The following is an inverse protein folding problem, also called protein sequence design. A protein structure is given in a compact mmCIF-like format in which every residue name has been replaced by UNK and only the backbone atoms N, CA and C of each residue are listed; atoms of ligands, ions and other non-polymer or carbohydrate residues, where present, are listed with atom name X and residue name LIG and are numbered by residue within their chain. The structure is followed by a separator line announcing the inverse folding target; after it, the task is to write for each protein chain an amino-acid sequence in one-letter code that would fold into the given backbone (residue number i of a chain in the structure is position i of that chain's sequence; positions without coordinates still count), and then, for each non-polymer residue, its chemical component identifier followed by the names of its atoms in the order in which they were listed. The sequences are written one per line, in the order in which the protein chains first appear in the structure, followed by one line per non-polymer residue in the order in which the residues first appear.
data_IF_078192401856
#
_entry.id   IF_078192401856
#
_cell.length_a   1.000
_cell.length_b   1.000
_cell.length_c   1.000
_cell.angle_alpha   90.00
_cell.angle_beta   90.00
_cell.angle_gamma   90.00
#
_symmetry.space_group_name_H-M   'P 1'
#
loop_
_entity.id
_entity.type
_entity.pdbx_description
1 polymer ?
#
# COMPACT_ATOMS: atom_id res chain seq x y z
N UNK A 1 14.07 35.67 -48.20
CA UNK A 1 13.26 35.93 -49.42
C UNK A 1 11.80 36.68 -48.62
N UNK A 2 11.81 37.60 -47.86
CA UNK A 2 10.58 37.93 -47.16
C UNK A 2 10.63 39.80 -47.44
N UNK A 3 11.64 40.50 -48.08
CA UNK A 3 11.44 42.02 -47.91
C UNK A 3 10.40 42.52 -48.89
N UNK A 4 10.46 41.75 -50.36
CA UNK A 4 9.51 41.97 -51.55
C UNK A 4 8.20 41.67 -50.97
N UNK A 5 7.64 41.30 -50.10
CA UNK A 5 6.26 40.88 -50.06
C UNK A 5 5.50 42.07 -49.32
N UNK A 6 6.40 42.40 -48.61
CA UNK A 6 5.75 43.72 -47.56
C UNK A 6 5.69 44.88 -48.33
N UNK A 7 6.36 45.28 -49.07
CA UNK A 7 6.13 46.13 -50.61
C UNK A 7 5.33 46.00 -51.30
N UNK A 8 4.90 44.45 -51.45
CA UNK A 8 3.42 44.46 -52.07
C UNK A 8 2.35 44.88 -52.11
N UNK A 9 1.98 44.67 -50.46
CA UNK A 9 0.89 44.57 -49.68
C UNK A 9 1.26 46.12 -49.22
N UNK A 10 2.00 47.00 -49.40
CA UNK A 10 2.32 48.58 -48.80
C UNK A 10 1.82 49.05 -50.20
N UNK A 11 1.90 48.38 -51.39
CA UNK A 11 1.48 49.18 -52.70
C UNK A 11 0.02 48.64 -52.84
N UNK A 12 -0.52 47.51 -52.58
CA UNK A 12 -2.12 47.47 -52.67
C UNK A 12 -2.76 48.08 -51.56
N UNK A 13 -2.86 48.39 -50.49
CA UNK A 13 -2.85 49.56 -49.18
C UNK A 13 -3.04 50.90 -49.95
N UNK A 14 -2.00 51.19 -50.72
CA UNK A 14 -1.68 52.52 -51.23
C UNK A 14 -2.58 52.88 -52.67
N UNK A 15 -2.81 51.74 -53.55
CA UNK A 15 -3.97 51.79 -54.53
C UNK A 15 -5.48 52.03 -54.13
N UNK A 16 -6.11 50.82 -52.39
CA UNK A 16 -7.30 50.70 -51.88
C UNK A 16 -7.51 52.21 -51.42
N UNK A 17 -6.41 53.02 -51.13
CA UNK A 17 -6.92 54.40 -50.79
C UNK A 17 -7.20 55.09 -51.65
N UNK A 18 -5.95 55.54 -52.94
CA UNK A 18 -6.49 56.23 -54.13
C UNK A 18 -7.76 56.18 -54.62
N UNK A 19 -8.11 54.68 -54.83
CA UNK A 19 -9.61 54.07 -55.00
C UNK A 19 -10.54 54.36 -54.69
N UNK A 20 -10.57 54.63 -53.05
CA UNK A 20 -11.40 55.07 -52.17
C UNK A 20 -11.40 56.57 -52.69
N UNK A 21 -10.45 57.17 -52.73
CA UNK A 21 -10.63 58.73 -52.95
C UNK A 21 -10.78 59.36 -54.56
N UNK A 22 -11.47 58.61 -55.61
CA UNK A 22 -11.39 58.87 -56.48
C UNK A 22 -12.95 58.18 -56.66
N UNK A 23 -13.83 57.65 -56.21
CA UNK A 23 -15.13 57.73 -55.97
C UNK A 23 -15.74 58.96 -55.46
N UNK A 24 -15.47 59.75 -55.03
CA UNK A 24 -15.67 61.01 -54.04
C UNK A 24 -15.51 60.54 -52.81
N UNK A 25 -15.56 61.12 -51.80
CA UNK A 25 -16.34 61.25 -50.49
C UNK A 25 -17.64 60.91 -50.07
N UNK A 26 -17.78 60.03 -49.52
CA UNK A 26 -19.09 59.10 -49.25
C UNK A 26 -20.26 60.08 -48.77
N UNK A 27 -21.41 59.96 -49.11
CA UNK A 27 -22.83 60.71 -49.13
C UNK A 27 -22.88 61.17 -47.51
N UNK A 28 -22.96 63.00 -47.54
CA UNK A 28 -23.43 63.63 -46.67
C UNK A 28 -23.96 62.66 -45.06
N UNK A 29 -25.37 61.90 -45.63
CA UNK A 29 -26.15 61.24 -44.85
C UNK A 29 -25.49 59.91 -44.25
N UNK A 30 -24.50 59.44 -44.92
CA UNK A 30 -23.54 58.74 -43.50
C UNK A 30 -22.68 59.16 -42.82
N UNK A 31 -22.21 60.53 -42.42
CA UNK A 31 -21.52 61.34 -41.68
C UNK A 31 -22.59 60.97 -40.05
N UNK A 32 -21.94 60.19 -38.94
CA UNK A 32 -21.99 59.73 -38.14
C UNK A 32 -21.99 61.16 -37.17
N UNK A 33 -23.31 61.61 -36.49
CA UNK A 33 -23.30 62.94 -35.82
C UNK A 33 -23.05 62.00 -34.32
N UNK A 34 -21.71 62.28 -33.60
CA UNK A 34 -21.21 61.65 -32.38
C UNK A 34 -21.98 63.10 -31.48
N UNK A 35 -23.23 62.52 -31.35
CA UNK A 35 -23.37 63.12 -29.64
C UNK A 35 -22.60 62.62 -28.83
N UNK A 36 -21.56 63.65 -28.33
CA UNK A 36 -20.65 63.76 -27.07
C UNK A 36 -21.55 63.91 -26.03
N UNK A 37 -21.61 62.75 -25.45
CA UNK A 37 -22.23 62.72 -24.00
C UNK A 37 -20.84 62.94 -23.14
N UNK A 38 -21.01 63.68 -22.19
CA UNK A 38 -20.13 63.75 -21.35
C UNK A 38 -20.50 62.88 -20.29
N UNK A 39 -19.55 62.09 -20.34
CA UNK A 39 -19.00 60.59 -19.17
C UNK A 39 -18.60 61.71 -18.22
N UNK A 40 -19.76 61.50 -16.43
CA UNK A 40 -19.22 62.26 -15.80
C UNK A 40 -17.91 61.37 -15.37
N UNK A 41 -16.82 61.79 -14.97
CA UNK A 41 -15.83 60.91 -13.93
C UNK A 41 -16.25 60.41 -13.32
N UNK A 42 -16.34 59.29 -13.25
CA UNK A 42 -17.12 58.36 -12.04
C UNK A 42 -15.62 58.30 -11.75
N UNK A 43 -15.26 58.64 -10.15
CA UNK A 43 -14.29 58.47 -9.23
C UNK A 43 -13.47 57.07 -9.49
N UNK A 44 -12.83 56.61 -10.14
CA UNK A 44 -11.66 56.20 -10.23
C UNK A 44 -11.46 55.10 -8.67
N UNK A 45 -12.14 54.41 -8.43
CA UNK A 45 -11.93 53.16 -7.17
C UNK A 45 -10.30 53.07 -7.53
N UNK A 46 -9.61 53.93 -6.00
CA UNK A 46 -8.56 52.74 -6.40
C UNK A 46 -8.41 51.77 -5.54
N UNK A 47 -7.90 50.55 -6.79
CA UNK A 47 -8.34 49.52 -6.30
C UNK A 47 -7.10 49.41 -5.04
N UNK A 48 -7.90 48.81 -3.98
CA UNK A 48 -7.27 48.88 -2.60
C UNK A 48 -7.30 46.78 -2.57
N UNK A 49 -6.25 46.25 -1.67
CA UNK A 49 -5.83 44.99 -1.57
C UNK A 49 -6.72 44.93 -0.38
N UNK A 50 -7.17 45.23 0.05
CA UNK A 50 -8.50 45.24 1.15
C UNK A 50 -9.68 44.91 0.93
N UNK A 51 -10.35 45.53 -0.37
CA UNK A 51 -11.18 44.92 -1.07
C UNK A 51 -11.24 43.63 -2.09
N UNK A 52 -10.30 43.23 -2.08
CA UNK A 52 -9.44 41.66 -2.29
C UNK A 52 -9.78 40.83 -1.32
N UNK A 53 -9.10 41.41 -0.31
CA UNK A 53 -9.38 40.09 0.79
C UNK A 53 -10.49 40.27 1.54
N UNK A 54 -11.49 41.42 1.77
CA UNK A 54 -12.74 41.49 2.63
C UNK A 54 -13.95 41.47 1.39
N UNK A 55 -13.88 41.00 0.58
CA UNK A 55 -15.12 40.54 -0.25
C UNK A 55 -14.55 39.35 -1.44
N UNK A 56 -13.15 38.97 -1.35
CA UNK A 56 -13.27 37.65 -2.23
C UNK A 56 -13.38 36.32 -1.24
N UNK A 57 -14.17 35.50 -1.25
CA UNK A 57 -14.58 34.24 -0.72
C UNK A 57 -12.94 33.28 -1.53
N UNK A 58 -12.23 33.46 -0.66
CA UNK A 58 -11.06 32.15 -1.08
C UNK A 58 -11.41 31.08 -0.33
N UNK A 59 -12.21 30.32 -1.48
CA UNK A 59 -12.53 28.96 -1.11
C UNK A 59 -11.32 28.10 -1.47
N UNK A 60 -10.90 27.24 -1.02
CA UNK A 60 -9.32 26.40 -0.84
C UNK A 60 -9.83 25.28 -1.91
N UNK A 61 -10.39 25.54 -2.98
CA UNK A 61 -10.75 24.84 -3.77
C UNK A 61 -10.11 24.99 -5.17
N UNK A 62 -9.81 23.92 -5.77
CA UNK A 62 -9.06 23.42 -7.14
C UNK A 62 -9.69 24.69 -7.87
N UNK A 63 -8.68 25.72 -8.48
CA UNK A 63 -8.86 26.67 -9.56
C UNK A 63 -8.94 25.75 -10.71
N UNK A 64 -8.11 24.76 -11.49
CA UNK A 64 -8.00 24.23 -12.13
C UNK A 64 -8.25 22.60 -12.70
N UNK A 65 -9.35 21.88 -13.14
CA UNK A 65 -8.86 20.82 -13.48
C UNK A 65 -7.49 20.46 -13.86
N UNK A 66 -6.95 19.13 -13.14
CA UNK A 66 -5.62 18.62 -13.27
C UNK A 66 -5.38 17.41 -14.96
N UNK A 67 -4.38 17.98 -14.75
CA UNK A 67 -4.24 17.43 -16.63
C UNK A 67 -3.70 16.03 -16.57
N UNK A 68 -4.07 14.66 -17.09
CA UNK A 68 -3.94 13.57 -17.27
C UNK A 68 -2.23 13.24 -16.84
N UNK A 69 -1.59 13.56 -17.32
CA UNK A 69 0.31 13.50 -17.05
C UNK A 69 0.02 13.87 -15.33
N UNK A 70 -0.42 15.01 -15.21
CA UNK A 70 -0.22 15.29 -13.47
C UNK A 70 -1.03 14.61 -12.23
N UNK A 71 -1.73 13.89 -13.20
CA UNK A 71 -2.90 12.83 -12.11
C UNK A 71 -1.78 11.16 -12.63
N UNK A 72 -1.54 11.35 -13.37
CA UNK A 72 -0.46 9.78 -13.30
C UNK A 72 0.66 9.53 -12.62
N UNK A 73 1.27 11.03 -12.72
CA UNK A 73 2.36 11.29 -11.85
C UNK A 73 2.43 11.58 -9.99
N UNK A 74 1.16 11.51 -9.84
CA UNK A 74 0.89 11.41 -8.67
C UNK A 74 0.45 10.14 -7.89
N UNK A 75 -0.37 9.35 -9.32
CA UNK A 75 -0.86 8.13 -8.96
C UNK A 75 0.28 6.75 -8.61
N UNK A 76 1.15 7.02 -9.48
CA UNK A 76 1.80 6.30 -9.30
C UNK A 76 3.35 6.59 -9.00
N UNK A 77 3.49 7.69 -8.67
CA UNK A 77 4.90 8.31 -8.59
C UNK A 77 5.81 8.20 -9.37
N UNK A 78 6.99 9.14 -8.96
CA UNK A 78 8.48 9.06 -10.15
C UNK A 78 9.69 8.63 -9.07
N UNK A 79 10.44 7.15 -9.77
CA UNK A 79 11.11 6.10 -8.42
C UNK A 79 12.42 7.54 -7.93
N UNK A 80 12.62 8.23 -8.28
CA UNK A 80 13.81 9.17 -7.76
C UNK A 80 12.83 10.31 -6.42
N UNK A 81 11.99 10.71 -6.86
CA UNK A 81 10.92 11.42 -5.75
C UNK A 81 10.08 10.68 -4.69
N UNK A 82 8.76 9.89 -5.51
CA UNK A 82 8.05 9.54 -4.72
C UNK A 82 7.62 8.19 -5.27
N UNK A 83 8.19 6.84 -5.06
CA UNK A 83 7.34 5.97 -5.52
C UNK A 83 6.08 5.19 -4.80
N UNK A 84 5.03 5.47 -5.77
CA UNK A 84 3.70 4.92 -4.84
C UNK A 84 3.46 3.48 -5.22
N UNK A 85 4.00 2.99 -6.34
CA UNK A 85 3.67 1.88 -6.90
C UNK A 85 4.27 -0.01 -5.72
N UNK A 86 3.44 -0.83 -5.66
CA UNK A 86 3.85 -1.90 -4.83
C UNK A 86 5.56 -2.60 -5.43
N UNK A 87 6.14 -2.38 -4.56
CA UNK A 87 7.74 -2.81 -4.50
C UNK A 87 7.98 -4.02 -4.05
N UNK A 88 8.72 -5.07 -4.74
CA UNK A 88 8.85 -6.68 -4.52
C UNK A 88 9.22 -6.50 -3.67
N UNK A 89 8.71 -7.75 -3.01
CA UNK A 89 9.78 -8.27 -1.43
C UNK A 89 10.81 -9.56 -2.14
N UNK A 90 11.50 -9.03 -1.60
CA UNK A 90 12.80 -9.70 -1.29
C UNK A 90 13.30 -10.49 -0.49
N UNK A 91 12.51 -10.86 0.74
CA UNK A 91 12.39 -11.52 1.45
C UNK A 91 11.71 -13.13 1.91
N UNK A 92 11.16 -13.15 0.83
CA UNK A 92 10.39 -14.76 0.47
C UNK A 92 11.33 -15.74 0.13
N UNK A 93 11.07 -16.48 1.24
CA UNK A 93 12.08 -17.84 1.48
C UNK A 93 11.54 -19.21 1.26
N UNK A 94 11.84 -20.08 0.75
CA UNK A 94 11.16 -21.34 1.33
C UNK A 94 11.23 -21.74 2.50
N UNK A 95 10.23 -23.15 2.92
CA UNK A 95 10.10 -23.34 3.80
C UNK A 95 10.87 -24.80 3.90
N UNK A 96 11.90 -25.56 4.85
CA UNK A 96 12.77 -26.27 4.69
C UNK A 96 12.10 -28.19 5.34
N UNK A 97 10.84 -27.43 5.72
CA UNK A 97 9.96 -28.93 6.72
C UNK A 97 8.85 -28.80 5.33
N UNK A 98 8.20 -28.10 5.27
CA UNK A 98 7.16 -27.75 3.78
C UNK A 98 7.30 -27.83 2.47
N UNK A 99 8.25 -27.30 2.44
CA UNK A 99 8.43 -26.48 0.54
C UNK A 99 7.94 -24.96 0.50
N UNK A 100 6.82 -24.56 1.54
CA UNK A 100 6.09 -23.16 1.84
C UNK A 100 6.75 -22.48 1.26
N UNK A 101 6.11 -20.93 0.62
CA UNK A 101 6.97 -19.87 0.74
C UNK A 101 6.44 -19.00 2.44
N UNK A 102 7.52 -18.59 2.91
CA UNK A 102 7.45 -17.62 4.14
C UNK A 102 7.87 -16.34 3.92
N UNK A 103 8.03 -15.18 4.86
CA UNK A 103 8.73 -14.29 5.10
C UNK A 103 9.87 -14.41 5.82
N UNK A 104 10.92 -14.07 5.61
CA UNK A 104 12.68 -14.20 6.46
C UNK A 104 11.93 -13.52 7.82
N UNK A 105 12.00 -14.26 9.04
CA UNK A 105 11.94 -13.86 10.45
C UNK A 105 10.43 -13.78 10.89
N UNK A 106 9.78 -14.64 10.00
CA UNK A 106 8.07 -15.00 10.39
C UNK A 106 8.02 -16.69 10.16
N UNK A 107 7.18 -17.41 11.27
CA UNK A 107 7.16 -18.78 11.31
C UNK A 107 6.75 -18.98 9.44
N UNK A 108 6.67 -20.20 9.01
CA UNK A 108 5.85 -20.72 8.43
C UNK A 108 4.53 -20.69 8.75
N UNK A 109 3.35 -20.07 7.79
CA UNK A 109 2.19 -20.12 8.24
C UNK A 109 1.81 -21.62 7.67
N UNK A 110 1.79 -22.76 7.25
CA UNK A 110 1.65 -23.39 6.78
C UNK A 110 1.79 -24.57 7.98
N UNK A 111 3.01 -24.87 8.76
CA UNK A 111 3.59 -25.75 9.53
C UNK A 111 2.67 -24.95 10.94
N UNK A 112 3.18 -23.74 10.57
CA UNK A 112 2.56 -23.23 12.40
C UNK A 112 0.60 -23.30 12.30
N UNK A 113 0.21 -23.24 11.25
CA UNK A 113 -1.34 -23.89 10.83
C UNK A 113 -1.94 -25.33 11.62
N UNK A 114 -1.02 -26.66 10.95
CA UNK A 114 -0.86 -27.16 11.42
C UNK A 114 -0.65 -27.82 13.08
N UNK A 115 0.18 -26.78 13.70
CA UNK A 115 0.64 -26.71 15.13
C UNK A 115 -0.60 -25.95 15.89
N UNK A 116 -1.31 -25.55 15.14
CA UNK A 116 -2.19 -24.31 16.15
C UNK A 116 -3.62 -25.62 16.05
N UNK A 117 -4.22 -26.32 14.83
CA UNK A 117 -4.70 -27.40 14.85
C UNK A 117 -5.05 -28.27 16.08
N UNK A 118 -3.63 -29.02 15.96
CA UNK A 118 -3.17 -29.92 17.16
C UNK A 118 -3.38 -29.66 18.65
N UNK A 119 -3.20 -28.51 18.81
CA UNK A 119 -2.91 -27.51 19.78
C UNK A 119 -4.20 -26.93 20.47
N UNK A 120 -4.87 -26.84 19.61
CA UNK A 120 -6.77 -26.23 19.69
C UNK A 120 -7.22 -28.05 19.83
N UNK A 121 -6.72 -29.14 19.63
CA UNK A 121 -7.63 -30.21 19.90
C UNK A 121 -7.42 -30.71 20.96
N UNK A 122 -6.21 -30.23 21.23
CA UNK A 122 -5.33 -30.82 22.69
C UNK A 122 -6.54 -29.69 23.85
N UNK A 123 -6.08 -28.39 23.68
CA UNK A 123 -7.30 -27.38 25.00
C UNK A 123 -8.79 -28.00 24.55
N UNK A 124 -9.29 -28.54 23.16
CA UNK A 124 -10.11 -28.89 23.36
C UNK A 124 -10.66 -30.11 24.62
N UNK A 125 -10.19 -31.28 24.63
CA UNK A 125 -9.85 -32.38 25.41
C UNK A 125 -9.43 -32.02 26.66
N UNK A 126 -8.47 -30.96 27.23
CA UNK A 126 -8.10 -30.05 28.13
C UNK A 126 -9.31 -30.01 29.12
N UNK A 127 -10.22 -29.02 28.29
CA UNK A 127 -10.93 -28.48 29.07
C UNK A 127 -12.32 -29.70 29.07
N UNK A 128 -12.51 -30.65 28.16
CA UNK A 128 -13.38 -32.05 28.39
C UNK A 128 -13.21 -32.30 29.81
N UNK A 129 -12.01 -32.67 30.17
CA UNK A 129 -11.51 -33.47 31.33
C UNK A 129 -11.34 -32.59 32.42
N UNK A 130 -11.18 -31.31 32.67
CA UNK A 130 -10.55 -30.23 33.64
C UNK A 130 -11.95 -29.81 33.98
N UNK A 131 -12.67 -29.08 32.95
CA UNK A 131 -13.95 -28.29 32.69
C UNK A 131 -12.87 -27.10 33.39
N UNK A 132 -13.69 -26.01 33.93
CA UNK A 132 -13.17 -24.34 34.28
C UNK A 132 -12.20 -24.91 35.69
N UNK A 133 -11.70 -25.88 35.91
CA UNK A 133 -11.02 -25.88 37.15
C UNK A 133 -9.38 -25.40 36.93
N UNK A 134 -9.08 -24.76 38.00
CA UNK A 134 -7.60 -24.09 38.02
C UNK A 134 -6.89 -25.11 37.49
N UNK A 135 -5.83 -25.34 36.77
CA UNK A 135 -4.50 -25.94 36.38
C UNK A 135 -3.44 -26.37 37.50
N UNK A 136 -3.67 -26.75 38.37
CA UNK A 136 -2.79 -26.98 39.65
C UNK A 136 -1.20 -28.01 39.05
N UNK A 137 -1.49 -28.64 38.40
CA UNK A 137 -0.37 -29.69 38.18
C UNK A 137 -0.36 -29.66 36.92
N UNK A 138 0.62 -30.07 36.32
CA UNK A 138 1.47 -30.26 34.68
C UNK A 138 0.50 -30.97 34.18
N UNK A 139 0.48 -30.92 33.15
CA UNK A 139 -0.27 -31.44 31.81
C UNK A 139 0.73 -32.43 30.83
N UNK A 140 0.32 -33.42 30.72
CA UNK A 140 0.93 -34.62 29.75
C UNK A 140 -0.02 -35.19 29.19
N UNK A 141 0.35 -34.94 27.91
CA UNK A 141 -0.96 -35.28 26.97
C UNK A 141 -0.06 -37.08 26.01
N UNK A 142 -1.06 -37.86 25.94
CA UNK A 142 -0.40 -38.97 25.42
C UNK A 142 -1.06 -39.68 24.06
N UNK A 143 -0.98 -39.85 23.13
CA UNK A 143 -1.60 -40.77 22.15
C UNK A 143 -1.66 -42.13 22.15
N UNK A 144 -2.21 -42.09 21.00
CA UNK A 144 -2.78 -43.51 20.69
C UNK A 144 -1.45 -44.81 20.56
N UNK A 145 -1.24 -45.82 21.27
CA UNK A 145 -0.03 -46.39 20.76
C UNK A 145 1.31 -46.25 22.05
N UNK A 146 1.18 -45.41 22.40
CA UNK A 146 2.23 -44.73 23.59
C UNK A 146 1.33 -45.01 25.07
N UNK A 147 2.05 -46.45 25.41
CA UNK A 147 1.95 -46.70 26.65
C UNK A 147 2.87 -45.84 27.61
N UNK A 148 2.50 -45.45 28.78
CA UNK A 148 2.74 -44.50 29.44
C UNK A 148 4.04 -45.56 29.98
N UNK A 149 5.25 -44.35 29.65
CA UNK A 149 6.61 -45.63 29.57
C UNK A 149 6.61 -46.30 30.91
N UNK A 150 7.59 -47.73 30.76
CA UNK A 150 7.93 -47.88 31.95
C UNK A 150 9.09 -47.05 32.52
N UNK A 151 9.16 -45.77 32.64
CA UNK A 151 9.41 -44.58 33.80
C UNK A 151 8.93 -45.00 34.76
N UNK A 152 9.73 -44.60 36.04
CA UNK A 152 9.36 -44.62 37.43
C UNK A 152 8.06 -43.68 37.90
N UNK A 153 7.24 -44.35 38.53
CA UNK A 153 6.21 -43.62 38.86
C UNK A 153 6.03 -42.53 39.45
N UNK A 154 7.06 -41.98 40.07
CA UNK A 154 7.52 -41.31 40.58
C UNK A 154 8.04 -39.56 39.45
N UNK A 155 7.73 -40.10 38.03
CA UNK A 155 7.47 -39.06 36.66
C UNK A 155 6.04 -38.38 37.01
N UNK A 156 5.28 -39.60 37.35
CA UNK A 156 3.92 -39.73 36.88
C UNK A 156 3.12 -38.87 38.20
N UNK A 157 3.99 -39.03 39.43
CA UNK A 157 3.05 -38.55 40.62
C UNK A 157 3.17 -37.32 40.56
N UNK A 158 1.86 -36.91 40.03
CA UNK A 158 0.84 -35.26 40.87
C UNK A 158 1.14 -34.84 39.03
N UNK A 159 1.59 -35.36 38.01
CA UNK A 159 1.01 -35.12 36.76
C UNK A 159 -0.47 -35.32 35.92
N UNK A 160 -1.10 -35.18 35.13
CA UNK A 160 -2.31 -35.01 35.10
C UNK A 160 -2.40 -35.47 33.22
N UNK A 161 -2.99 -36.46 32.96
CA UNK A 161 -2.70 -37.53 31.73
C UNK A 161 -4.14 -37.10 30.84
N UNK A 162 -3.83 -36.30 29.74
CA UNK A 162 -4.58 -35.93 28.62
C UNK A 162 -4.64 -36.88 27.56
N UNK A 163 -5.78 -37.75 27.54
CA UNK A 163 -5.08 -38.62 26.28
C UNK A 163 -5.98 -38.62 24.62
N UNK A 164 -4.79 -38.56 23.47
CA UNK A 164 -5.47 -37.92 22.05
C UNK A 164 -6.07 -39.61 21.54
N UNK A 165 -7.05 -40.02 20.69
CA UNK A 165 -7.50 -40.79 20.33
C UNK A 165 -6.69 -40.87 18.37
N UNK A 166 -5.90 -40.62 18.42
CA UNK A 166 -4.98 -40.38 17.28
C UNK A 166 -3.53 -40.87 17.58
N UNK A 167 -2.73 -41.24 16.65
CA UNK A 167 -1.61 -41.60 16.38
C UNK A 167 -0.21 -40.04 16.58
N UNK A 168 0.25 -40.24 17.50
CA UNK A 168 1.56 -39.28 17.25
C UNK A 168 1.84 -38.21 15.80
N UNK A 169 1.51 -37.16 15.96
CA UNK A 169 2.59 -36.72 14.79
C UNK A 169 3.86 -36.81 15.22
N UNK A 170 4.36 -36.76 13.83
CA UNK A 170 6.50 -37.38 13.92
C UNK A 170 6.86 -36.15 14.35
N UNK A 171 6.16 -34.75 14.06
CA UNK A 171 6.95 -33.41 14.63
C UNK A 171 6.81 -32.93 15.96
N UNK A 172 5.83 -33.75 16.43
CA UNK A 172 5.78 -33.30 18.13
C UNK A 172 6.06 -34.62 18.91
N UNK A 173 6.99 -34.40 19.58
CA UNK A 173 8.39 -34.96 20.48
C UNK A 173 7.66 -35.52 21.33
N UNK A 174 8.19 -36.76 22.40
CA UNK A 174 7.61 -36.76 23.65
C UNK A 174 8.18 -36.04 24.65
N UNK A 175 9.56 -35.71 24.09
CA UNK A 175 9.63 -34.53 25.68
C UNK A 175 10.03 -32.91 24.57
N UNK A 176 9.39 -32.34 25.04
CA UNK A 176 9.00 -31.28 24.84
C UNK A 176 10.33 -30.24 25.31
N UNK A 177 10.02 -30.75 26.50
CA UNK A 177 10.95 -29.09 27.88
C UNK A 177 12.14 -30.17 28.41
N UNK A 178 12.69 -31.35 27.72
CA UNK A 178 13.38 -31.86 28.17
C UNK A 178 14.92 -31.84 27.00
N UNK A 179 15.57 -30.71 27.57
CA UNK A 179 17.05 -30.33 27.26
C UNK A 179 17.94 -31.57 26.82
N UNK A 180 17.91 -31.36 25.27
CA UNK A 180 18.92 -32.48 24.59
C UNK A 180 20.07 -32.63 25.51
N UNK A 181 20.33 -33.56 25.71
CA UNK A 181 21.71 -33.78 26.62
C UNK A 181 22.77 -33.57 25.85
N UNK A 182 22.74 -33.97 24.19
CA UNK A 182 23.95 -34.05 23.19
C UNK A 182 24.41 -32.01 23.03
N UNK A 183 25.82 -32.30 23.41
CA UNK A 183 26.59 -30.74 23.34
C UNK A 183 26.03 -30.75 21.39
N UNK A 184 26.23 -29.59 21.22
CA UNK A 184 26.06 -29.05 19.87
C UNK A 184 27.73 -29.21 19.30
N UNK A 185 27.12 -30.71 17.82
CA UNK A 185 28.35 -30.77 17.27
C UNK A 185 29.17 -29.52 16.66
N UNK A 186 30.52 -29.12 16.11
CA UNK A 186 30.91 -28.36 15.59
C UNK A 186 31.18 -28.87 14.15
N UNK A 187 30.82 -30.02 14.00
CA UNK A 187 31.18 -30.50 12.53
C UNK A 187 30.12 -30.04 11.31
N UNK A 188 30.63 -29.75 10.42
CA UNK A 188 29.79 -29.44 9.12
C UNK A 188 29.03 -30.67 8.79
N UNK A 189 29.21 -32.04 8.99
CA UNK A 189 28.48 -33.21 8.23
C UNK A 189 27.46 -33.26 8.93
N UNK A 190 26.47 -33.47 8.25
CA UNK A 190 25.01 -33.91 9.18
C UNK A 190 25.53 -35.67 8.58
N UNK A 191 25.40 -36.65 9.34
CA UNK A 191 24.54 -37.80 9.00
C UNK A 191 23.29 -37.96 8.58
N UNK A 192 22.89 -38.36 7.31
CA UNK A 192 21.62 -38.75 6.92
C UNK A 192 20.74 -40.09 7.83
N UNK A 193 19.87 -39.03 8.70
CA UNK A 193 19.41 -39.87 9.59
C UNK A 193 17.90 -40.51 8.91
N UNK A 194 18.59 -42.21 8.56
CA UNK A 194 17.45 -43.45 8.14
C UNK A 194 17.19 -43.38 7.10
N UNK A 195 17.59 -43.63 5.98
CA UNK A 195 17.49 -44.27 4.63
C UNK A 195 17.19 -45.50 4.95
N UNK A 196 15.46 -45.92 5.60
CA UNK A 196 15.15 -47.21 5.15
C UNK A 196 13.72 -47.18 4.86
#
# INVERSE_FOLDING_TARGET
MLPRFGYMLNFLKTIERNVFHMFGHPPRELALVQIYEKQIPHPKKRFSIKDIVGDGFLLAVPKFRRTIEKKLKRKFGYPEYVWKMLVPKTNIKVCNECGHHHERGRLCEHCYKKVEKETKEIQAKIQEKLGNSPIEKDVIVLYEGENAPNTPNEFWNGKRVVEMKKERPQWFSKNLLQKSTQQPSDSTDVKPTDLA
#
